data_IF_615255556030
#
_entry.id   IF_615255556030
#
_cell.length_a   1.000
_cell.length_b   1.000
_cell.length_c   1.000
_cell.angle_alpha   90.00
_cell.angle_beta   90.00
_cell.angle_gamma   90.00
#
_symmetry.space_group_name_H-M   'P 1'
#
loop_
_entity.id
_entity.type
_entity.pdbx_description
1 polymer ?
#
# COMPACT_ATOMS: atom_id res chain seq x y z
N UNK A 1 33.01 -18.98 8.30
CA UNK A 1 32.86 -18.99 7.25
C UNK A 1 32.09 -17.51 6.93
N UNK A 2 33.15 -17.09 6.38
CA UNK A 2 32.47 -15.43 6.31
C UNK A 2 31.80 -15.01 4.84
N UNK A 3 30.28 -14.65 5.18
CA UNK A 3 29.59 -14.36 4.17
C UNK A 3 29.50 -13.75 2.90
N UNK A 4 28.54 -14.12 2.00
CA UNK A 4 28.38 -13.60 1.36
C UNK A 4 26.59 -12.33 1.45
N UNK A 5 27.08 -11.18 1.94
CA UNK A 5 26.23 -9.80 2.27
C UNK A 5 26.14 -9.37 0.60
N UNK A 6 24.89 -9.91 -0.24
CA UNK A 6 24.75 -9.37 -1.51
C UNK A 6 24.13 -7.90 -1.37
N UNK A 7 25.31 -7.16 -1.40
CA UNK A 7 24.97 -5.46 -1.40
C UNK A 7 23.92 -5.33 -2.20
N UNK A 8 22.84 -4.96 -2.26
CA UNK A 8 21.80 -4.59 -2.91
C UNK A 8 22.43 -2.92 -3.26
N UNK A 9 23.23 -2.50 -4.38
CA UNK A 9 23.18 -1.56 -4.78
C UNK A 9 22.03 -1.44 -5.68
N UNK A 10 21.30 -0.42 -4.99
CA UNK A 10 19.65 0.41 -5.17
C UNK A 10 20.23 1.00 -6.35
N UNK A 11 19.92 1.16 -7.70
CA UNK A 11 21.12 1.97 -8.50
C UNK A 11 20.17 3.31 -8.59
N UNK A 12 18.42 3.17 -8.29
CA UNK A 12 18.01 4.74 -8.10
C UNK A 12 16.44 4.21 -8.08
N UNK A 13 15.87 4.99 -7.23
CA UNK A 13 14.16 4.76 -7.28
C UNK A 13 13.74 4.77 -8.71
N UNK A 14 12.54 3.96 -8.19
CA UNK A 14 11.88 3.29 -9.21
C UNK A 14 10.80 4.08 -10.11
N UNK A 15 10.61 5.25 -9.57
CA UNK A 15 9.49 6.54 -9.74
C UNK A 15 10.43 7.15 -10.47
N UNK A 16 11.25 7.93 -9.78
CA UNK A 16 12.14 9.64 -10.19
C UNK A 16 13.00 8.96 -10.55
N UNK A 17 13.78 8.24 -10.62
CA UNK A 17 15.08 7.66 -11.04
C UNK A 17 16.44 8.62 -9.91
N UNK A 18 15.98 9.12 -9.16
CA UNK A 18 17.38 9.51 -8.48
C UNK A 18 17.91 8.72 -7.79
N UNK A 19 19.00 8.75 -7.12
CA UNK A 19 20.24 8.09 -6.47
C UNK A 19 19.23 7.45 -5.04
N UNK A 20 18.98 6.23 -4.63
CA UNK A 20 18.65 5.82 -3.77
C UNK A 20 19.35 4.94 -3.18
N UNK A 21 19.12 4.28 -2.16
CA UNK A 21 19.54 3.14 -1.26
C UNK A 21 18.02 2.01 -1.28
N UNK A 22 16.80 2.82 -1.51
CA UNK A 22 15.24 2.08 -1.84
C UNK A 22 14.87 1.46 -3.31
N UNK A 23 14.39 0.93 -3.11
CA UNK A 23 13.48 0.80 -4.53
C UNK A 23 12.95 2.00 -4.81
N UNK A 24 11.99 2.35 -3.68
CA UNK A 24 11.18 3.86 -3.80
C UNK A 24 12.06 4.98 -2.78
N UNK A 25 12.27 6.02 -3.49
CA UNK A 25 12.89 6.57 -2.38
C UNK A 25 11.96 7.79 -1.48
N UNK A 26 12.16 7.98 -0.28
CA UNK A 26 11.18 8.83 0.44
C UNK A 26 10.40 10.14 0.25
N UNK A 27 10.84 10.74 -0.90
CA UNK A 27 10.79 11.51 -1.21
C UNK A 27 9.07 10.75 -2.37
N UNK A 28 9.39 9.88 -3.14
CA UNK A 28 8.36 9.73 -4.20
C UNK A 28 7.23 9.29 -3.04
N UNK A 29 7.74 8.10 -1.82
CA UNK A 29 6.66 7.99 -1.04
C UNK A 29 5.95 8.96 -0.34
N UNK A 30 6.84 9.96 -0.02
CA UNK A 30 5.98 11.22 0.40
C UNK A 30 4.89 11.86 -0.36
N UNK A 31 5.33 12.14 -2.04
CA UNK A 31 4.66 12.63 -2.68
C UNK A 31 2.98 11.46 -3.37
N UNK A 32 3.40 10.37 -3.40
CA UNK A 32 2.61 9.54 -4.04
C UNK A 32 1.80 7.85 -2.59
N UNK A 33 2.25 8.36 -1.54
CA UNK A 33 2.00 7.20 -0.47
C UNK A 33 1.17 8.40 0.61
N UNK A 34 0.49 9.27 0.46
CA UNK A 34 0.24 9.87 1.19
C UNK A 34 -1.03 9.26 1.67
N UNK A 35 -1.83 9.36 3.08
CA UNK A 35 -2.39 8.62 3.77
C UNK A 35 -3.77 9.42 3.54
N UNK A 36 -4.59 8.85 3.03
CA UNK A 36 -6.11 8.94 3.07
C UNK A 36 -7.18 8.69 3.31
N UNK A 37 -8.72 9.18 3.90
CA UNK A 37 -9.51 8.80 4.54
C UNK A 37 -9.87 8.22 3.28
N UNK A 38 -10.94 6.29 3.78
CA UNK A 38 -11.07 5.62 2.87
C UNK A 38 -12.37 5.34 3.72
N UNK A 39 -13.61 4.24 2.87
CA UNK A 39 -14.64 3.86 3.17
C UNK A 39 -14.42 3.14 4.18
N UNK A 40 -14.97 2.28 5.52
CA UNK A 40 -14.74 1.52 6.13
C UNK A 40 -15.16 -0.26 5.50
N UNK A 41 -16.12 0.07 4.46
CA UNK A 41 -16.38 -1.16 3.81
C UNK A 41 -15.98 -1.30 2.62
N UNK A 42 -15.70 0.11 1.39
CA UNK A 42 -15.61 -0.53 0.18
C UNK A 42 -14.00 0.19 -0.29
N UNK A 43 -13.52 0.75 0.83
CA UNK A 43 -12.09 1.45 0.82
C UNK A 43 -12.04 2.23 0.04
N UNK A 44 -12.98 3.02 -0.76
CA UNK A 44 -13.35 4.23 -1.65
C UNK A 44 -12.49 4.87 -1.13
N UNK A 45 -11.96 6.51 -1.33
CA UNK A 45 -11.33 7.10 -1.46
C UNK A 45 -12.58 8.12 -0.98
N UNK A 46 -12.55 9.13 0.50
CA UNK A 46 -13.46 9.74 1.26
C UNK A 46 -12.79 11.21 1.08
N UNK A 47 -13.88 12.35 0.80
CA UNK A 47 -13.41 13.48 1.22
C UNK A 47 -12.51 13.87 2.39
N UNK A 48 -11.71 14.96 2.64
CA UNK A 48 -10.91 15.44 3.74
C UNK A 48 -11.79 15.43 4.63
N UNK A 49 -13.06 15.46 4.90
CA UNK A 49 -14.04 16.09 6.12
C UNK A 49 -14.31 14.74 6.83
N UNK A 50 -14.18 13.45 5.93
CA UNK A 50 -14.22 12.31 6.92
C UNK A 50 -13.13 11.83 7.90
N UNK A 51 -11.85 12.47 7.68
CA UNK A 51 -10.69 12.72 8.81
C UNK A 51 -11.32 12.42 10.12
N UNK A 52 -10.58 11.35 10.69
CA UNK A 52 -11.20 11.11 12.17
C UNK A 52 -13.00 10.87 12.59
N UNK A 53 -13.14 10.79 11.38
CA UNK A 53 -14.53 9.67 11.97
C UNK A 53 -14.33 8.24 11.68
N UNK A 54 -14.45 7.96 12.74
CA UNK A 54 -14.34 6.12 13.10
C UNK A 54 -15.78 5.54 11.98
N UNK A 55 -15.56 4.49 11.24
CA UNK A 55 -16.23 3.60 10.66
C UNK A 55 -16.69 4.80 9.32
N UNK A 56 -16.26 5.90 9.29
CA UNK A 56 -16.86 6.33 7.84
C UNK A 56 -17.23 5.58 6.63
N UNK A 57 -18.46 6.15 6.52
CA UNK A 57 -18.66 4.64 5.06
C UNK A 57 -19.45 6.06 3.76
N UNK A 58 -19.20 5.66 2.58
CA UNK A 58 -19.33 6.44 1.26
C UNK A 58 -20.55 6.43 1.26
N UNK A 59 -21.62 7.02 0.45
CA UNK A 59 -22.66 7.21 0.16
C UNK A 59 -23.66 6.16 -0.32
N UNK A 60 -23.02 4.95 -1.75
CA UNK A 60 -23.07 4.13 -1.96
C UNK A 60 -23.34 2.89 -1.44
N UNK A 61 -22.12 3.00 0.13
CA UNK A 61 -22.06 1.84 0.75
C UNK A 61 -23.29 2.16 1.61
N UNK A 62 -23.88 3.00 2.14
CA UNK A 62 -25.07 3.31 3.06
C UNK A 62 -26.24 3.35 2.42
N UNK A 63 -26.04 3.29 1.09
CA UNK A 63 -27.86 3.31 0.15
C UNK A 63 -27.89 1.89 -0.22
N UNK A 64 -26.87 1.17 -0.12
CA UNK A 64 -27.00 -0.08 -0.66
C UNK A 64 -25.44 -0.85 -0.18
N UNK A 65 -25.63 -1.42 1.06
CA UNK A 65 -24.45 -2.22 1.55
C UNK A 65 -24.17 -3.40 0.87
N UNK A 66 -22.85 -3.50 0.33
CA UNK A 66 -22.35 -4.96 -0.59
C UNK A 66 -21.85 -6.11 0.85
N UNK A 67 -21.92 -7.31 0.10
CA UNK A 67 -21.64 -8.27 1.11
C UNK A 67 -20.33 -8.33 1.57
N UNK A 68 -19.27 -7.52 1.79
CA UNK A 68 -18.02 -6.99 2.14
C UNK A 68 -18.38 -5.94 3.58
N UNK A 69 -18.10 -6.96 4.57
CA UNK A 69 -18.18 -6.07 6.02
C UNK A 69 -16.55 -4.71 6.40
N UNK A 70 -15.39 -5.53 5.51
CA UNK A 70 -14.44 -4.48 5.69
C UNK A 70 -13.76 -4.32 4.77
N UNK A 71 -13.01 -3.51 4.05
CA UNK A 71 -12.12 -3.32 3.16
C UNK A 71 -10.99 -2.39 3.92
N UNK A 72 -9.50 -2.78 3.53
CA UNK A 72 -8.58 -1.89 3.80
C UNK A 72 -7.74 -1.90 2.45
N UNK A 73 -7.89 -0.82 2.00
CA UNK A 73 -6.23 -0.34 1.08
C UNK A 73 -5.49 0.25 1.65
N UNK A 74 -4.30 -0.19 1.17
CA UNK A 74 -2.86 0.92 1.64
C UNK A 74 -2.71 1.74 0.64
N UNK A 75 -3.12 1.59 -0.66
CA UNK A 75 -2.71 2.38 -1.92
C UNK A 75 -3.54 2.43 -3.12
N UNK A 76 -4.23 3.92 -3.70
CA UNK A 76 -4.92 3.75 -5.20
C UNK A 76 -4.14 2.92 -5.98
N UNK A 77 -4.76 2.14 -6.64
CA UNK A 77 -5.15 1.55 -7.98
C UNK A 77 -4.93 2.63 -9.31
N UNK A 78 -4.01 3.85 -8.96
CA UNK A 78 -3.23 4.35 -9.76
C UNK A 78 -1.62 4.82 -10.05
N UNK A 79 -1.71 5.82 -10.83
CA UNK A 79 -0.17 6.44 -11.23
C UNK A 79 0.51 6.72 -9.81
N UNK A 80 1.17 5.78 -8.90
CA UNK A 80 2.56 5.32 -10.12
C UNK A 80 2.20 3.75 -9.49
N UNK A 81 1.19 2.95 -8.62
CA UNK A 81 1.11 1.94 -7.85
C UNK A 81 0.65 0.96 -8.72
N UNK A 82 -0.26 1.02 -10.00
CA UNK A 82 -0.91 0.23 -10.94
C UNK A 82 0.06 0.02 -12.04
N UNK A 83 1.31 0.81 -12.23
CA UNK A 83 2.78 -0.38 -12.71
C UNK A 83 3.59 -0.79 -11.74
N UNK A 84 4.12 -0.21 -10.62
CA UNK A 84 4.78 -0.78 -9.72
C UNK A 84 4.15 -2.58 -9.27
N UNK A 85 2.67 -2.34 -8.89
CA UNK A 85 2.05 -3.66 -8.82
C UNK A 85 1.95 -4.35 -9.98
N UNK A 86 1.43 -4.06 -10.84
CA UNK A 86 1.83 -4.88 -12.39
C UNK A 86 3.10 -5.39 -12.75
N UNK A 87 3.87 -4.67 -12.06
CA UNK A 87 5.55 -5.18 -12.36
C UNK A 87 5.94 -6.61 -11.57
N UNK A 88 5.39 -5.90 -10.00
CA UNK A 88 5.66 -6.84 -8.76
C UNK A 88 5.16 -8.68 -9.34
N UNK A 89 4.06 -8.34 -9.69
CA UNK A 89 2.99 -9.11 -10.00
C UNK A 89 3.48 -10.31 -11.12
N UNK A 90 3.96 -9.68 -12.48
CA UNK A 90 4.48 -10.50 -13.67
C UNK A 90 5.46 -10.47 -14.45
N UNK A 91 6.53 -9.10 -13.91
CA UNK A 91 7.55 -9.07 -14.23
C UNK A 91 8.98 -9.43 -13.37
N UNK A 92 8.73 -10.15 -12.35
CA UNK A 92 9.36 -10.77 -10.94
C UNK A 92 10.13 -9.33 -9.95
N UNK A 93 9.85 -8.09 -9.88
CA UNK A 93 10.40 -6.65 -9.54
C UNK A 93 10.43 -7.15 -7.87
N UNK A 94 10.86 -8.28 -7.49
CA UNK A 94 11.03 -8.62 -6.01
C UNK A 94 11.78 -7.10 -5.45
N UNK A 95 12.19 -6.91 -5.72
CA UNK A 95 12.95 -5.53 -5.19
C UNK A 95 11.92 -4.72 -4.42
N UNK A 96 10.77 -4.20 -5.48
CA UNK A 96 9.29 -4.02 -4.86
C UNK A 96 8.67 -4.70 -3.30
N UNK A 97 9.16 -5.34 -3.02
CA UNK A 97 8.35 -6.51 -1.84
C UNK A 97 8.29 -5.65 -1.21
N UNK A 98 9.32 -4.97 -0.07
CA UNK A 98 9.59 -4.21 1.29
C UNK A 98 8.55 -3.17 1.11
N UNK A 99 8.87 -2.37 -0.21
CA UNK A 99 8.11 -0.93 -0.18
C UNK A 99 6.36 -1.37 -0.41
N UNK A 100 5.95 -2.37 -0.46
CA UNK A 100 4.90 -2.67 -0.85
C UNK A 100 4.23 -3.42 0.44
N UNK A 101 4.68 -3.89 1.58
CA UNK A 101 4.31 -4.94 1.99
C UNK A 101 4.27 -3.56 3.54
N UNK A 102 5.36 -2.96 3.21
CA UNK A 102 5.52 -1.60 4.44
C UNK A 102 4.47 -0.57 4.68
N UNK A 103 3.33 -0.59 2.94
CA UNK A 103 2.43 0.36 3.11
C UNK A 103 1.31 -0.36 3.43
N UNK A 104 1.52 -1.79 3.07
CA UNK A 104 -0.02 -2.51 4.15
C UNK A 104 0.64 -2.47 5.37
N UNK A 105 1.13 -2.22 5.71
CA UNK A 105 1.47 -2.69 7.21
C UNK A 105 1.30 -1.54 8.09
N UNK A 106 1.51 -0.29 7.44
CA UNK A 106 1.11 1.03 7.47
C UNK A 106 -0.42 0.94 7.70
N UNK A 107 -1.18 0.86 6.59
CA UNK A 107 -2.47 0.61 5.99
C UNK A 107 -3.68 0.29 7.51
N UNK A 108 -3.04 -1.25 7.95
CA UNK A 108 -3.43 -2.16 8.66
C UNK A 108 -3.38 -1.95 9.85
N UNK A 109 -2.00 -1.17 10.43
CA UNK A 109 -1.77 -0.29 11.60
C UNK A 109 -2.54 1.01 11.71
N UNK A 110 -2.50 1.86 10.87
CA UNK A 110 -3.94 2.97 11.17
C UNK A 110 -5.30 2.53 10.49
N UNK A 111 -5.43 1.51 10.43
CA UNK A 111 -6.96 0.63 10.68
C UNK A 111 -7.23 0.08 11.76
N UNK A 112 -6.06 0.13 12.67
CA UNK A 112 -6.32 -0.89 13.58
C UNK A 112 -6.76 -2.19 13.60
N UNK A 113 -6.39 -3.30 12.61
CA UNK A 113 -7.31 -4.17 11.96
C UNK A 113 -5.49 -5.13 12.42
N UNK A 114 -6.42 -6.37 12.97
CA UNK A 114 -5.58 -7.09 13.52
C UNK A 114 -4.49 -8.07 11.92
N UNK A 115 -3.66 -8.04 11.83
CA UNK A 115 -2.79 -8.71 10.88
C UNK A 115 -3.45 -9.77 10.00
N UNK A 116 -4.15 -10.21 8.72
CA UNK A 116 -5.05 -11.34 8.63
C UNK A 116 -3.57 -12.77 8.99
N UNK A 117 -4.52 -13.68 9.74
CA UNK A 117 -3.98 -14.82 9.59
C UNK A 117 -3.23 -15.45 8.31
N UNK A 118 -2.08 -15.45 8.17
CA UNK A 118 -1.51 -16.08 7.00
C UNK A 118 -1.92 -17.30 6.92
N UNK A 119 -2.49 -17.34 5.58
CA UNK A 119 -3.14 -18.52 5.15
C UNK A 119 -2.17 -19.89 5.20
N UNK A 120 -2.51 -20.76 6.05
CA UNK A 120 -1.87 -22.08 5.79
C UNK A 120 -1.17 -22.40 4.96
N UNK A 121 0.25 -22.48 5.10
CA UNK A 121 0.80 -22.71 3.52
C UNK A 121 -0.18 -23.79 3.05
N UNK A 122 -0.33 -23.76 1.33
CA UNK A 122 -1.20 -24.24 0.15
C UNK A 122 0.64 -24.53 -0.64
#
# INVERSE_FOLDING_TARGET
MRAGIRLRCPGQCTICRSWSDRAICPDCLKRYARPQPRCWTCALPLPATALGHVEARCGACLAEPPPLDRCIAALDYAFPWDGLLRRFKFEQALDLRGALADRLDQALSAAQADRPEALPDL
#
